data_IF_742888969764
#
_entry.id   IF_742888969764
#
_cell.length_a   1.000
_cell.length_b   1.000
_cell.length_c   1.000
_cell.angle_alpha   90.00
_cell.angle_beta   90.00
_cell.angle_gamma   90.00
#
_symmetry.space_group_name_H-M   'P 1'
#
loop_
_entity.id
_entity.type
_entity.pdbx_description
1 polymer ?
#
# COMPACT_ATOMS: atom_id res chain seq x y z
N UNK A 1 -11.93 4.35 -6.13
CA UNK A 1 -11.27 5.52 -6.02
C UNK A 1 -9.81 5.50 -6.28
N UNK A 2 -9.58 6.88 -6.26
CA UNK A 2 -7.89 7.30 -6.72
C UNK A 2 -7.09 7.71 -5.52
N UNK A 3 -5.97 6.86 -5.34
CA UNK A 3 -5.14 6.87 -4.98
C UNK A 3 -3.84 7.82 -4.82
N UNK A 4 -2.91 8.56 -4.08
CA UNK A 4 -1.92 8.97 -3.93
C UNK A 4 -1.01 8.81 -3.28
N UNK A 5 0.11 8.31 -3.45
CA UNK A 5 1.09 8.14 -2.76
C UNK A 5 2.59 9.01 -2.95
N UNK A 6 2.31 9.79 -1.93
CA UNK A 6 3.79 10.44 -1.40
C UNK A 6 5.11 9.89 -0.74
N UNK A 7 6.56 9.59 -1.44
CA UNK A 7 7.30 9.23 -0.48
C UNK A 7 8.55 10.63 -0.62
N UNK A 8 9.19 10.62 0.61
CA UNK A 8 10.08 12.07 0.59
C UNK A 8 11.11 11.02 1.29
N UNK A 9 12.33 11.16 1.23
CA UNK A 9 13.62 11.10 1.24
C UNK A 9 15.19 11.05 0.61
N UNK A 10 15.87 11.47 1.38
CA UNK A 10 17.44 12.02 0.95
C UNK A 10 17.38 12.87 -0.42
N UNK A 11 16.57 13.63 -0.43
CA UNK A 11 16.57 14.81 -1.01
C UNK A 11 15.67 14.23 -2.44
N UNK A 12 15.16 13.63 -2.25
CA UNK A 12 14.42 12.37 -3.56
C UNK A 12 13.03 12.64 -2.96
N UNK A 13 11.69 12.66 -4.19
CA UNK A 13 10.23 12.67 -4.02
C UNK A 13 10.02 11.83 -4.88
N UNK A 14 9.43 10.44 -4.29
CA UNK A 14 8.56 9.54 -5.53
C UNK A 14 7.08 9.84 -5.42
N UNK A 15 5.99 9.76 -6.23
CA UNK A 15 4.79 10.20 -6.36
C UNK A 15 4.14 9.01 -7.06
N UNK A 16 3.37 8.27 -6.28
CA UNK A 16 2.60 7.54 -7.57
C UNK A 16 0.79 7.85 -7.30
N UNK A 17 0.35 8.17 -8.58
CA UNK A 17 -1.03 8.15 -8.69
C UNK A 17 -1.78 7.22 -9.16
N UNK A 18 -2.95 6.89 -8.34
CA UNK A 18 -3.83 5.48 -9.04
C UNK A 18 -2.81 4.35 -9.39
N UNK A 19 -1.99 3.99 -8.78
CA UNK A 19 -1.04 2.73 -9.34
C UNK A 19 -1.09 2.99 -10.93
N UNK A 20 -0.94 3.98 -11.16
CA UNK A 20 -0.87 4.24 -13.16
C UNK A 20 0.10 5.05 -13.40
N UNK A 21 0.56 5.89 -12.58
CA UNK A 21 1.92 6.81 -12.68
C UNK A 21 2.70 7.00 -12.06
N UNK A 22 3.46 7.24 -12.40
CA UNK A 22 5.39 7.41 -11.08
C UNK A 22 5.88 8.44 -11.75
N UNK A 23 6.04 9.38 -10.58
CA UNK A 23 6.55 10.49 -10.86
C UNK A 23 8.07 10.30 -9.84
N UNK A 24 9.50 10.52 -10.14
CA UNK A 24 10.22 10.61 -9.15
C UNK A 24 11.15 11.75 -9.70
N UNK A 25 11.35 11.99 -8.25
CA UNK A 25 12.11 13.78 -8.72
C UNK A 25 13.62 14.07 -8.12
N UNK A 26 14.18 14.12 -8.38
CA UNK A 26 15.84 14.46 -7.58
C UNK A 26 16.69 15.68 -8.53
N UNK A 27 17.28 16.42 -7.50
CA UNK A 27 17.70 17.87 -7.88
C UNK A 27 16.90 18.67 -9.14
N UNK A 28 15.92 18.80 -8.83
CA UNK A 28 15.14 19.61 -9.41
C UNK A 28 14.98 19.01 -11.17
N UNK A 29 15.00 17.64 -11.38
CA UNK A 29 14.92 17.05 -12.42
C UNK A 29 13.51 15.77 -11.93
N UNK A 30 12.88 15.93 -13.11
CA UNK A 30 11.76 14.70 -12.72
C UNK A 30 11.43 13.36 -14.09
N UNK A 31 11.28 12.52 -13.07
CA UNK A 31 11.50 11.40 -14.61
C UNK A 31 9.41 11.02 -14.44
N UNK A 32 9.11 10.52 -15.18
CA UNK A 32 7.40 10.17 -15.38
C UNK A 32 7.83 8.63 -16.52
N UNK A 33 7.11 7.90 -15.52
CA UNK A 33 6.35 6.65 -16.03
C UNK A 33 4.70 6.36 -15.73
N UNK A 34 4.37 5.57 -16.67
CA UNK A 34 2.88 4.97 -17.36
C UNK A 34 1.75 5.87 -17.23
N UNK A 35 1.23 5.73 -17.72
CA UNK A 35 -0.28 6.56 -18.29
C UNK A 35 -1.52 6.55 -17.69
N UNK A 36 -2.32 7.95 -17.24
CA UNK A 36 -4.06 7.45 -16.70
C UNK A 36 -4.93 6.98 -17.50
N UNK A 37 -4.72 6.51 -18.54
CA UNK A 37 -5.49 5.15 -18.98
C UNK A 37 -5.10 3.76 -18.54
N UNK A 38 -3.94 3.46 -18.28
CA UNK A 38 -3.66 2.01 -17.83
C UNK A 38 -4.66 1.28 -17.19
N UNK A 39 -4.88 0.31 -17.06
CA UNK A 39 -5.41 -0.69 -15.97
C UNK A 39 -4.68 -0.20 -14.95
N UNK A 40 -5.24 0.02 -13.73
CA UNK A 40 -4.69 0.79 -12.04
C UNK A 40 -4.92 -0.84 -11.65
N UNK A 41 -3.22 -1.58 -11.21
CA UNK A 41 -3.06 -2.93 -10.82
C UNK A 41 -3.11 -2.62 -9.53
N UNK A 42 -4.01 -2.33 -8.57
CA UNK A 42 -4.54 -2.54 -7.28
C UNK A 42 -3.85 -4.10 -6.43
N UNK A 43 -3.63 -4.98 -7.31
CA UNK A 43 -3.05 -6.08 -6.38
C UNK A 43 -3.95 -7.00 -6.63
N UNK A 44 -5.43 -6.93 -6.34
CA UNK A 44 -6.74 -7.63 -5.99
C UNK A 44 -7.25 -9.06 -7.04
N UNK A 45 -6.71 -8.32 -8.52
CA UNK A 45 -6.86 -10.26 -9.17
C UNK A 45 -5.44 -11.03 -8.72
N UNK A 46 -4.10 -10.40 -8.30
CA UNK A 46 -2.84 -11.27 -7.94
C UNK A 46 -2.78 -12.21 -7.08
N UNK A 47 -4.31 -11.03 -5.83
CA UNK A 47 -4.62 -12.16 -4.54
C UNK A 47 -5.67 -12.73 -4.62
N UNK A 48 -6.76 -12.79 -5.14
CA UNK A 48 -7.27 -13.67 -5.92
C UNK A 48 -7.11 -14.82 -6.20
N UNK A 49 -5.61 -15.10 -7.06
CA UNK A 49 -5.21 -15.77 -8.18
C UNK A 49 -4.21 -16.25 -6.87
N UNK A 50 -3.46 -15.74 -6.34
CA UNK A 50 -2.49 -16.68 -5.18
C UNK A 50 -3.28 -17.37 -4.26
N UNK A 51 -4.34 -16.62 -3.57
CA UNK A 51 -5.36 -17.63 -2.76
C UNK A 51 -5.87 -18.68 -3.35
N UNK A 52 -6.75 -18.75 -4.47
CA UNK A 52 -7.18 -19.70 -5.37
C UNK A 52 -6.55 -20.67 -5.62
N UNK A 53 -4.89 -20.80 -5.88
CA UNK A 53 -3.85 -21.42 -5.97
C UNK A 53 -3.54 -22.50 -4.68
N UNK A 54 -3.60 -21.53 -3.30
CA UNK A 54 -3.28 -21.57 -2.22
C UNK A 54 -4.67 -22.97 -1.57
N UNK A 55 -5.10 -22.75 -1.88
CA UNK A 55 -6.65 -24.07 -1.84
C UNK A 55 -6.54 -25.11 -2.40
N UNK A 56 -5.57 -24.63 -3.58
CA UNK A 56 -5.52 -26.22 -4.43
C UNK A 56 -4.27 -26.81 -3.90
N UNK A 57 -3.56 -26.12 -3.12
CA UNK A 57 -2.51 -26.49 -2.55
C UNK A 57 -0.97 -26.33 -3.18
N UNK A 58 -1.53 -24.97 -3.77
CA UNK A 58 -0.10 -25.20 -4.86
C UNK A 58 -0.03 -23.35 -4.54
N UNK A 59 1.58 -23.50 -4.02
CA UNK A 59 1.81 -22.01 -4.13
C UNK A 59 1.36 -21.52 -2.66
N UNK A 60 1.89 -20.07 -2.02
CA UNK A 60 1.84 -19.55 -0.93
C UNK A 60 0.38 -19.30 0.03
N UNK A 61 -0.02 -19.33 1.20
CA UNK A 61 -1.29 -18.73 1.65
C UNK A 61 -0.42 -17.54 1.53
N UNK A 62 -2.08 -16.83 1.66
CA UNK A 62 -1.57 -15.43 2.22
C UNK A 62 -1.16 -15.19 3.60
N UNK A 63 -0.52 -14.00 3.48
CA UNK A 63 -0.05 -13.70 5.18
C UNK A 63 -0.79 -13.06 5.79
N UNK A 64 -1.64 -13.72 6.29
CA UNK A 64 -2.31 -13.84 7.66
C UNK A 64 -2.34 -12.67 8.74
N UNK A 65 -0.94 -12.65 8.96
CA UNK A 65 0.32 -12.41 10.02
C UNK A 65 0.13 -10.78 10.08
N UNK A 66 -0.25 -10.42 8.40
CA UNK A 66 0.01 -9.03 7.89
C UNK A 66 -1.40 -8.32 7.88
N UNK A 67 -2.90 -9.53 7.88
CA UNK A 67 -4.22 -9.05 7.37
C UNK A 67 -4.24 -8.75 9.28
N UNK A 68 -4.00 -9.66 10.48
CA UNK A 68 -4.24 -9.23 12.14
C UNK A 68 -3.71 -7.74 12.00
N UNK A 69 -1.95 -7.92 11.61
CA UNK A 69 -1.70 -6.38 11.81
C UNK A 69 -2.01 -5.00 11.09
N UNK A 70 -2.98 -5.16 9.75
CA UNK A 70 -3.42 -3.95 9.40
C UNK A 70 -4.64 -3.92 10.23
N UNK A 71 -5.45 -5.00 10.75
CA UNK A 71 -6.65 -4.37 11.44
C UNK A 71 -6.00 -3.79 12.73
N UNK A 72 -5.04 -4.51 13.63
CA UNK A 72 -4.91 -4.05 14.64
C UNK A 72 -4.48 -2.46 14.94
N UNK A 73 -3.96 -2.09 13.53
CA UNK A 73 -3.80 -0.48 13.26
C UNK A 73 -4.50 0.33 13.19
N UNK A 74 -5.99 -0.43 12.38
CA UNK A 74 -7.30 0.04 12.31
C UNK A 74 -7.38 0.64 13.55
N UNK A 75 -8.03 -0.19 14.24
CA UNK A 75 -8.19 -0.02 15.65
C UNK A 75 -7.16 0.74 16.66
N UNK A 76 -6.08 0.52 16.45
CA UNK A 76 -5.47 2.09 16.80
C UNK A 76 -5.61 3.18 16.73
N UNK A 77 -5.58 3.55 15.62
CA UNK A 77 -6.08 4.90 14.60
C UNK A 77 -7.47 5.17 15.20
N UNK A 78 -8.68 4.25 15.41
CA UNK A 78 -10.08 4.81 16.28
C UNK A 78 -9.74 4.72 17.38
N UNK A 79 -8.76 4.27 18.05
CA UNK A 79 -8.99 4.92 19.48
C UNK A 79 -7.85 6.06 19.47
N UNK A 80 -6.84 6.24 18.74
CA UNK A 80 -6.06 7.70 18.81
C UNK A 80 -6.86 8.87 18.23
N UNK A 81 -8.04 8.82 17.46
CA UNK A 81 -8.92 9.55 17.55
C UNK A 81 -10.17 9.92 18.56
N UNK A 82 -10.64 9.19 19.11
CA UNK A 82 -11.22 9.04 20.18
C UNK A 82 -10.66 9.68 21.13
N UNK A 83 -9.20 9.73 21.71
CA UNK A 83 -8.36 9.97 22.86
C UNK A 83 -8.01 11.48 22.28
N UNK A 84 -7.71 11.51 20.70
CA UNK A 84 -6.98 13.00 20.65
C UNK A 84 -5.89 13.01 20.60
N UNK A 85 -5.09 11.93 21.04
CA UNK A 85 -3.56 12.06 21.12
C UNK A 85 -3.06 10.39 20.69
N UNK A 86 -1.66 10.25 20.32
CA UNK A 86 -0.99 9.19 19.60
C UNK A 86 -1.10 8.17 20.36
N UNK A 87 -1.66 7.11 19.84
CA UNK A 87 -1.37 5.91 20.53
C UNK A 87 0.00 4.47 20.12
N UNK A 88 0.14 3.90 21.00
CA UNK A 88 1.37 3.13 20.56
C UNK A 88 1.29 1.75 19.98
N UNK A 89 1.07 1.56 18.72
CA UNK A 89 0.89 -0.22 18.10
C UNK A 89 1.85 -0.61 18.13
N UNK A 90 1.71 -1.77 19.28
CA UNK A 90 3.34 -3.17 18.76
C UNK A 90 2.41 -4.03 18.42
N UNK A 91 2.53 -4.50 17.36
CA UNK A 91 2.53 -5.59 16.45
C UNK A 91 2.59 -6.99 16.76
N UNK A 92 2.04 -7.94 17.63
CA UNK A 92 2.83 -8.97 17.79
C UNK A 92 3.09 -10.14 17.42
#
# INVERSE_FOLDING_TARGET
>A
SKERIEIFGSSKVAVIEDFRRLWLIKDGKTKRWGHPWSSSDKGHSAEIASFCRAVEGRGVIPQLDEAIRATGLTFAALESLKLNSPVRFEPS
#
